data_IF_404282999788
#
_entry.id   IF_404282999788
#
_cell.length_a   1.000
_cell.length_b   1.000
_cell.length_c   1.000
_cell.angle_alpha   90.00
_cell.angle_beta   90.00
_cell.angle_gamma   90.00
#
_symmetry.space_group_name_H-M   'P 1'
#
loop_
_entity.id
_entity.type
_entity.pdbx_description
1 polymer ?
#
# COMPACT_ATOMS: atom_id res chain seq x y z
N UNK A 1 48.05 2.11 -0.37
CA UNK A 1 47.96 2.67 -1.82
C UNK A 1 47.06 1.83 -2.49
N UNK A 2 45.78 2.09 -2.68
CA UNK A 2 44.88 2.43 -3.79
C UNK A 2 44.63 1.24 -4.86
N UNK A 3 44.13 0.50 -4.84
CA UNK A 3 43.37 -0.61 -5.58
C UNK A 3 42.45 -0.18 -6.40
N UNK A 4 42.45 -0.28 -7.38
CA UNK A 4 41.43 0.42 -8.43
C UNK A 4 40.43 -0.85 -8.43
N UNK A 5 38.90 1.07 -8.49
CA UNK A 5 37.90 0.48 -8.72
C UNK A 5 37.10 1.26 -9.49
N UNK A 6 38.20 1.19 -10.77
CA UNK A 6 37.47 1.64 -11.84
C UNK A 6 36.18 0.97 -12.41
N UNK A 7 34.85 1.20 -12.02
CA UNK A 7 34.05 0.80 -12.38
C UNK A 7 33.37 1.63 -13.52
N UNK A 8 33.31 0.72 -14.54
CA UNK A 8 33.12 1.33 -15.65
C UNK A 8 31.74 1.60 -15.97
N UNK A 9 31.02 3.29 -15.64
CA UNK A 9 29.37 3.58 -15.68
C UNK A 9 29.50 3.98 -17.27
N UNK A 10 29.85 3.46 -18.52
CA UNK A 10 29.32 3.57 -19.93
C UNK A 10 28.34 3.00 -20.57
N UNK A 11 28.20 1.80 -20.04
CA UNK A 11 27.15 1.21 -20.88
C UNK A 11 26.01 0.43 -20.57
N UNK A 12 25.79 0.20 -19.44
CA UNK A 12 25.53 -0.12 -18.46
C UNK A 12 23.82 0.46 -17.56
N UNK A 13 23.87 1.58 -18.21
CA UNK A 13 22.42 2.61 -17.71
C UNK A 13 20.89 2.52 -18.68
N UNK A 14 21.66 2.00 -19.61
CA UNK A 14 21.06 1.71 -21.02
C UNK A 14 19.89 0.50 -21.03
N UNK A 15 20.66 -0.59 -19.65
CA UNK A 15 19.55 -1.90 -19.64
C UNK A 15 18.65 -2.19 -18.38
N UNK A 16 18.93 -1.35 -17.52
CA UNK A 16 18.53 -1.57 -16.25
C UNK A 16 17.19 -1.08 -16.13
N UNK A 17 16.24 -0.75 -17.72
CA UNK A 17 15.20 -0.43 -17.24
C UNK A 17 14.85 -0.77 -19.29
N UNK A 18 14.91 -1.80 -19.53
CA UNK A 18 14.40 -2.56 -20.57
C UNK A 18 14.65 -3.83 -20.65
N UNK A 19 13.68 -4.90 -20.32
CA UNK A 19 12.84 -6.54 -20.83
C UNK A 19 11.76 -6.86 -19.64
N UNK A 20 10.70 -7.37 -20.71
CA UNK A 20 9.82 -7.76 -19.58
C UNK A 20 9.39 -8.98 -18.96
N UNK A 21 8.12 -9.03 -17.84
CA UNK A 21 7.49 -10.03 -17.55
C UNK A 21 8.15 -11.16 -16.43
N UNK A 22 6.99 -11.71 -15.56
CA UNK A 22 6.89 -12.40 -14.83
C UNK A 22 7.76 -12.58 -13.65
N UNK A 23 7.59 -12.51 -12.43
CA UNK A 23 7.16 -13.63 -11.17
C UNK A 23 6.40 -12.59 -10.24
N UNK A 24 5.07 -13.66 -9.62
CA UNK A 24 4.41 -13.72 -8.71
C UNK A 24 5.30 -13.19 -7.67
N UNK A 25 4.94 -12.88 -6.54
CA UNK A 25 4.90 -13.10 -4.98
C UNK A 25 3.64 -12.71 -4.28
N UNK A 26 3.45 -13.39 -3.01
CA UNK A 26 1.75 -12.94 -2.14
C UNK A 26 2.55 -11.95 -1.22
N UNK A 27 1.56 -11.34 -1.60
CA UNK A 27 2.07 -9.65 -0.76
C UNK A 27 0.96 -9.57 0.59
N UNK A 28 1.27 -10.20 1.75
CA UNK A 28 0.96 -10.62 2.92
C UNK A 28 0.20 -8.71 3.46
N UNK A 29 -0.88 -8.74 3.81
CA UNK A 29 -1.67 -7.71 4.03
C UNK A 29 -1.67 -7.74 5.82
N UNK A 30 -1.09 -7.10 6.13
CA UNK A 30 -0.79 -7.30 8.09
C UNK A 30 -1.87 -6.46 8.24
N UNK A 31 -2.98 -7.01 9.22
CA UNK A 31 -4.23 -6.14 9.40
C UNK A 31 -3.94 -5.49 10.99
N UNK A 32 -3.67 -4.02 11.63
CA UNK A 32 -4.75 -3.27 12.40
C UNK A 32 -4.25 -4.21 13.88
N UNK A 33 -3.49 -3.83 14.46
CA UNK A 33 -3.27 -3.39 16.05
C UNK A 33 -3.92 -2.58 17.00
N UNK A 34 -5.10 -2.93 17.69
CA UNK A 34 -5.09 -1.88 18.68
C UNK A 34 -4.49 -1.23 19.70
N UNK A 35 -4.11 0.70 19.87
CA UNK A 35 -3.79 0.50 20.89
C UNK A 35 -5.02 2.39 21.55
N UNK A 36 -5.71 1.87 22.54
CA UNK A 36 -6.08 3.10 23.59
C UNK A 36 -5.08 4.10 23.83
N UNK A 37 -5.19 5.51 24.18
CA UNK A 37 -4.80 6.22 24.92
C UNK A 37 -3.41 5.98 25.49
N UNK A 38 -2.20 6.86 24.70
CA UNK A 38 -1.73 7.98 25.39
C UNK A 38 -1.41 9.25 25.04
N UNK A 39 -1.38 10.04 26.01
CA UNK A 39 -1.86 11.58 25.34
C UNK A 39 -0.58 11.88 25.61
N UNK A 40 0.02 12.39 24.23
CA UNK A 40 1.19 13.64 23.68
C UNK A 40 0.57 14.23 22.71
N UNK A 41 0.11 15.06 22.43
CA UNK A 41 -0.59 16.40 20.92
C UNK A 41 1.30 17.09 20.61
N UNK A 42 1.55 16.45 19.56
CA UNK A 42 2.68 16.84 19.23
C UNK A 42 2.07 18.10 18.27
N UNK A 43 1.78 19.42 18.09
CA UNK A 43 1.60 20.76 17.74
C UNK A 43 2.61 20.59 16.51
N UNK A 44 2.07 20.25 15.15
CA UNK A 44 3.00 20.71 14.56
C UNK A 44 2.78 21.42 14.03
N UNK A 45 3.15 22.97 13.91
CA UNK A 45 3.19 23.95 13.35
C UNK A 45 3.57 24.00 11.70
N UNK A 46 2.87 23.80 10.80
CA UNK A 46 3.35 24.04 9.12
C UNK A 46 2.89 25.49 9.05
N UNK A 47 3.31 26.36 8.50
CA UNK A 47 3.25 27.45 8.06
C UNK A 47 2.22 27.51 6.93
N UNK A 48 1.18 28.20 6.96
CA UNK A 48 0.05 27.86 6.25
C UNK A 48 0.66 29.31 5.06
N UNK A 49 1.20 28.86 4.07
CA UNK A 49 1.39 29.32 2.29
C UNK A 49 0.39 29.04 1.90
N UNK A 50 -0.62 29.59 1.17
CA UNK A 50 -1.58 29.84 0.01
C UNK A 50 -0.82 28.70 -1.02
N UNK A 51 -1.69 27.49 -0.66
CA UNK A 51 -1.95 26.40 -1.90
C UNK A 51 -3.59 26.33 -2.69
N UNK A 52 -3.39 26.13 -3.38
CA UNK A 52 -4.16 25.94 -4.24
C UNK A 52 -4.85 24.59 -4.25
N UNK A 53 -6.23 24.51 -3.90
CA UNK A 53 -6.82 23.41 -3.35
C UNK A 53 -6.69 22.33 -4.64
N UNK A 54 -6.44 21.20 -4.68
CA UNK A 54 -5.91 20.40 -5.85
C UNK A 54 -7.05 19.20 -6.10
N UNK A 55 -8.30 19.03 -6.31
CA UNK A 55 -9.40 17.92 -6.33
C UNK A 55 -8.82 16.95 -7.56
N UNK A 56 -7.91 16.20 -7.56
CA UNK A 56 -7.56 14.99 -8.17
C UNK A 56 -8.53 13.76 -8.01
N UNK A 57 -9.42 13.26 -8.31
CA UNK A 57 -10.35 12.43 -7.70
C UNK A 57 -9.43 10.99 -7.89
N UNK A 58 -9.21 10.55 -7.06
CA UNK A 58 -9.22 9.32 -7.09
C UNK A 58 -9.58 8.06 -6.50
N UNK A 59 -10.16 7.31 -7.78
CA UNK A 59 -10.89 6.17 -7.13
C UNK A 59 -10.33 5.37 -6.27
N UNK A 60 -10.94 4.82 -5.30
CA UNK A 60 -10.50 4.16 -3.89
C UNK A 60 -11.14 2.34 -4.44
N UNK A 61 -10.16 1.77 -5.11
CA UNK A 61 -10.49 -0.05 -5.58
C UNK A 61 -10.14 -0.50 -4.28
N UNK A 62 -10.10 -0.26 -3.05
CA UNK A 62 -10.08 -1.19 -2.29
C UNK A 62 -11.48 -1.03 -1.40
N UNK A 63 -12.29 -1.85 -1.45
CA UNK A 63 -13.29 -2.14 -0.53
C UNK A 63 -13.23 -2.98 0.29
N UNK A 64 -13.17 -2.42 1.67
CA UNK A 64 -13.83 -3.00 3.09
C UNK A 64 -15.13 -3.53 3.38
N UNK A 65 -14.97 -4.57 4.26
CA UNK A 65 -16.42 -4.90 4.55
C UNK A 65 -16.20 -4.47 5.86
N UNK A 66 -17.13 -4.24 6.29
CA UNK A 66 -17.21 -3.60 8.02
C UNK A 66 -16.95 -4.07 9.28
N UNK A 67 -16.42 -3.79 10.70
CA UNK A 67 -15.88 -4.52 10.96
C UNK A 67 -17.01 -5.85 11.91
N UNK A 68 -18.35 -5.02 11.98
CA UNK A 68 -19.38 -5.98 12.45
C UNK A 68 -19.79 -7.54 11.46
N UNK A 69 -19.76 -6.66 10.10
CA UNK A 69 -19.85 -8.30 9.47
C UNK A 69 -18.79 -8.81 9.55
N UNK A 70 -17.59 -8.20 9.29
CA UNK A 70 -16.48 -9.43 8.96
C UNK A 70 -16.42 -10.59 10.48
N UNK A 71 -16.72 -9.80 11.46
CA UNK A 71 -16.96 -10.40 12.92
C UNK A 71 -17.37 -12.15 12.46
N UNK A 72 -18.85 -11.52 12.22
CA UNK A 72 -20.25 -12.57 11.86
C UNK A 72 -19.68 -13.78 10.98
N UNK A 73 -19.14 -13.16 9.95
CA UNK A 73 -18.65 -14.29 8.45
C UNK A 73 -17.15 -15.13 9.41
N UNK A 74 -16.37 -14.50 10.05
CA UNK A 74 -15.23 -15.26 10.94
C UNK A 74 -15.95 -15.81 11.73
N UNK A 75 -17.09 -15.80 12.78
CA UNK A 75 -18.00 -16.85 13.36
C UNK A 75 -17.87 -18.06 12.65
N UNK A 76 -19.00 -18.13 11.58
CA UNK A 76 -19.48 -18.92 10.64
C UNK A 76 -18.54 -19.58 9.90
N UNK A 77 -17.20 -18.68 9.57
CA UNK A 77 -16.12 -19.73 8.99
C UNK A 77 -15.31 -20.65 10.09
N UNK A 78 -15.21 -20.02 11.34
CA UNK A 78 -14.80 -21.27 12.35
C UNK A 78 -15.27 -22.01 12.70
N UNK A 79 -16.85 -22.12 12.80
CA UNK A 79 -17.99 -23.62 12.86
C UNK A 79 -17.34 -24.36 11.95
N UNK A 80 -17.61 -23.95 10.61
CA UNK A 80 -17.50 -24.40 9.56
C UNK A 80 -15.54 -25.22 8.93
N UNK A 81 -15.14 -24.87 9.86
CA UNK A 81 -13.28 -24.93 9.36
C UNK A 81 -13.30 -26.53 9.03
N UNK A 82 -13.68 -27.51 9.83
CA UNK A 82 -13.14 -28.75 8.75
C UNK A 82 -14.64 -29.40 7.80
N UNK A 83 -15.00 -28.59 7.81
CA UNK A 83 -16.38 -29.21 6.61
C UNK A 83 -15.42 -29.44 5.59
N UNK A 84 -16.45 -30.20 4.61
CA UNK A 84 -15.70 -30.62 3.41
C UNK A 84 -16.54 -29.39 2.49
N UNK A 85 -15.54 -30.17 0.95
CA UNK A 85 -16.45 -28.42 -0.57
C UNK A 85 -18.51 -28.73 -0.29
N UNK A 86 -18.59 -29.60 0.14
CA UNK A 86 -20.27 -29.72 -0.12
C UNK A 86 -20.70 -28.96 1.42
N UNK A 87 -20.67 -30.04 2.14
CA UNK A 87 -21.19 -29.29 3.76
C UNK A 87 -21.12 -27.38 3.87
N UNK A 88 -19.99 -27.27 3.21
CA UNK A 88 -19.35 -25.53 3.66
C UNK A 88 -20.47 -24.90 2.97
N UNK A 89 -20.87 -25.28 1.28
CA UNK A 89 -21.63 -24.74 0.42
C UNK A 89 -22.82 -24.87 1.41
N UNK A 90 -23.72 -25.74 1.78
CA UNK A 90 -25.13 -26.15 2.12
C UNK A 90 -25.00 -25.33 3.58
N UNK A 91 -23.95 -25.45 4.52
CA UNK A 91 -24.53 -24.15 5.68
C UNK A 91 -24.37 -22.94 4.98
N UNK A 92 -23.37 -22.59 4.19
CA UNK A 92 -23.24 -21.51 3.38
C UNK A 92 -25.03 -21.11 3.40
N UNK A 93 -25.48 -21.49 2.00
CA UNK A 93 -26.58 -21.30 1.68
C UNK A 93 -27.37 -20.94 3.08
N UNK A 94 -27.40 -21.87 3.96
CA UNK A 94 -28.47 -21.63 4.98
C UNK A 94 -28.06 -20.04 6.04
N UNK A 95 -26.68 -20.20 5.71
CA UNK A 95 -26.04 -18.86 6.83
C UNK A 95 -26.43 -17.47 5.87
N UNK A 96 -26.79 -17.44 4.58
CA UNK A 96 -27.15 -16.53 3.66
C UNK A 96 -28.93 -16.23 3.82
N UNK A 97 -29.64 -17.11 3.96
CA UNK A 97 -30.85 -17.01 4.31
C UNK A 97 -31.11 -16.69 5.79
N UNK A 98 -30.88 -16.93 6.86
CA UNK A 98 -31.12 -16.51 8.40
C UNK A 98 -30.39 -15.46 8.56
N UNK A 99 -29.38 -14.99 7.36
CA UNK A 99 -28.45 -13.68 8.15
C UNK A 99 -28.78 -12.54 6.70
N UNK A 100 -30.10 -12.89 6.34
CA UNK A 100 -29.87 -12.01 4.84
C UNK A 100 -29.90 -10.34 5.31
N UNK A 101 -30.43 -9.59 6.17
CA UNK A 101 -30.23 -8.20 6.55
C UNK A 101 -29.19 -7.97 6.49
N UNK A 102 -28.15 -8.01 7.35
CA UNK A 102 -26.56 -7.95 7.27
C UNK A 102 -25.90 -8.37 5.97
N UNK A 103 -26.40 -9.34 5.28
CA UNK A 103 -25.57 -9.10 3.96
C UNK A 103 -26.01 -8.29 3.19
N UNK A 104 -27.73 -8.04 3.15
CA UNK A 104 -28.30 -6.91 2.27
C UNK A 104 -27.41 -5.53 2.70
N UNK A 105 -27.41 -5.13 4.03
CA UNK A 105 -27.10 -4.39 4.40
C UNK A 105 -25.35 -3.56 3.98
N UNK A 106 -25.21 -4.60 3.73
CA UNK A 106 -23.61 -4.73 3.44
C UNK A 106 -23.19 -4.84 1.80
N UNK A 107 -23.86 -5.23 1.42
CA UNK A 107 -24.08 -5.03 -0.53
C UNK A 107 -24.50 -3.91 -1.10
N UNK A 108 -25.54 -3.09 -0.07
CA UNK A 108 -26.09 -1.98 -0.39
C UNK A 108 -24.75 -0.91 -0.33
N UNK A 109 -24.52 -1.43 1.11
CA UNK A 109 -23.39 0.01 1.69
C UNK A 109 -22.00 -0.27 0.36
N UNK A 110 -21.71 -1.63 0.03
CA UNK A 110 -20.84 -1.68 -1.28
C UNK A 110 -21.13 -1.30 -2.75
N UNK A 111 -22.06 -1.36 -2.87
CA UNK A 111 -22.66 -0.44 -3.80
C UNK A 111 -22.62 0.66 -3.96
N UNK A 112 -23.12 0.99 -2.73
CA UNK A 112 -23.21 2.66 -2.71
C UNK A 112 -21.66 3.36 -2.86
N UNK A 113 -20.87 2.53 -2.38
CA UNK A 113 -19.38 3.11 -2.38
C UNK A 113 -18.94 2.95 -3.49
N UNK A 114 -19.50 1.94 -5.06
CA UNK A 114 -19.32 2.13 -6.38
C UNK A 114 -18.32 0.79 -7.18
N UNK A 115 -18.49 -0.49 -5.56
CA UNK A 115 -17.98 -1.65 -6.15
C UNK A 115 -18.88 -2.30 -6.83
N UNK A 116 -18.03 -2.52 -7.94
CA UNK A 116 -18.65 -3.53 -9.39
C UNK A 116 -18.71 -4.74 -9.48
N UNK A 117 -18.25 -5.23 -8.33
CA UNK A 117 -18.06 -6.90 -8.54
C UNK A 117 -19.32 -7.54 -7.78
N UNK A 118 -19.41 -8.92 -7.95
CA UNK A 118 -20.17 -9.86 -7.06
C UNK A 118 -19.69 -10.03 -5.56
N UNK A 119 -20.68 -9.42 -4.99
CA UNK A 119 -20.13 -8.94 -3.44
C UNK A 119 -20.41 -9.95 -2.59
N UNK A 120 -21.46 -11.06 -3.39
CA UNK A 120 -21.62 -12.11 -2.85
C UNK A 120 -20.85 -13.59 -2.76
N UNK A 121 -20.15 -13.60 -3.63
CA UNK A 121 -18.89 -14.02 -4.17
C UNK A 121 -17.39 -13.65 -3.62
N UNK A 122 -17.65 -12.84 -3.45
CA UNK A 122 -16.21 -12.25 -2.35
C UNK A 122 -16.80 -12.46 -0.93
N UNK A 123 -17.48 -12.41 -0.25
CA UNK A 123 -18.29 -12.84 0.96
C UNK A 123 -17.81 -14.37 1.64
N UNK A 124 -18.00 -14.90 0.20
CA UNK A 124 -17.83 -16.71 0.40
C UNK A 124 -16.32 -16.63 0.19
N UNK A 125 -15.74 -16.24 -0.46
CA UNK A 125 -14.12 -16.73 -0.85
C UNK A 125 -13.58 -16.22 0.25
N UNK A 126 -14.12 -14.76 1.14
CA UNK A 126 -13.05 -14.79 2.55
C UNK A 126 -13.62 -15.39 3.48
N UNK A 127 -14.78 -15.61 3.89
CA UNK A 127 -15.02 -16.53 4.46
C UNK A 127 -14.39 -18.21 4.31
N UNK A 128 -14.33 -19.41 2.99
CA UNK A 128 -13.86 -19.91 2.76
C UNK A 128 -12.24 -20.30 2.75
N UNK A 129 -11.93 -19.24 2.13
CA UNK A 129 -10.31 -19.07 2.02
C UNK A 129 -9.57 -18.30 3.10
N UNK A 130 -9.75 -17.64 3.55
CA UNK A 130 -9.26 -16.46 4.28
C UNK A 130 -9.48 -17.12 5.90
N UNK A 131 -10.68 -16.46 6.61
CA UNK A 131 -11.07 -16.95 7.67
C UNK A 131 -10.94 -18.36 8.19
N UNK A 132 -10.95 -19.12 7.67
CA UNK A 132 -11.39 -20.50 7.62
C UNK A 132 -9.59 -21.08 8.39
N UNK A 133 -8.59 -20.80 7.56
CA UNK A 133 -6.62 -20.52 7.46
C UNK A 133 -6.65 -19.50 8.56
N UNK A 134 -7.10 -18.38 9.37
CA UNK A 134 -6.62 -17.49 9.86
C UNK A 134 -6.60 -18.25 11.24
N UNK A 135 -5.19 -18.79 11.36
CA UNK A 135 -4.82 -18.93 12.93
C UNK A 135 -5.58 -18.23 14.36
N UNK A 136 -5.51 -18.65 15.40
CA UNK A 136 -5.86 -17.99 15.99
C UNK A 136 -3.87 -17.13 17.09
N UNK A 137 -3.01 -17.55 16.56
CA UNK A 137 -2.31 -17.83 17.12
C UNK A 137 -1.41 -16.32 16.66
N UNK A 138 -1.52 -15.25 17.51
CA UNK A 138 -0.70 -14.21 17.26
C UNK A 138 0.96 -14.77 17.23
N UNK A 139 1.00 -14.91 15.77
CA UNK A 139 2.72 -14.80 15.39
C UNK A 139 3.75 -13.52 16.35
N UNK A 140 3.95 -13.82 16.90
CA UNK A 140 5.30 -13.01 17.76
C UNK A 140 5.42 -11.67 16.85
N UNK A 141 5.53 -10.62 17.32
CA UNK A 141 5.54 -9.30 16.42
C UNK A 141 7.03 -9.37 16.11
N UNK A 142 7.23 -9.15 14.63
CA UNK A 142 8.48 -9.16 14.34
C UNK A 142 9.15 -7.83 14.98
N UNK A 143 10.43 -7.87 14.81
CA UNK A 143 11.23 -6.98 15.30
C UNK A 143 11.59 -5.82 14.42
N UNK A 144 10.94 -4.75 14.74
CA UNK A 144 10.89 -3.70 13.62
C UNK A 144 12.13 -3.49 13.50
N UNK A 145 12.54 -3.13 11.70
CA UNK A 145 14.04 -2.52 11.39
C UNK A 145 13.97 -1.24 11.56
N UNK A 146 15.07 -0.94 12.30
CA UNK A 146 15.55 0.47 12.38
C UNK A 146 15.21 1.86 10.92
N UNK A 147 14.23 2.13 11.48
CA UNK A 147 13.58 3.24 10.21
C UNK A 147 14.76 4.28 10.02
N UNK A 148 15.17 4.40 8.47
CA UNK A 148 15.84 5.13 8.16
C UNK A 148 15.07 6.18 7.18
N UNK A 149 15.31 7.69 7.25
CA UNK A 149 14.77 8.90 7.04
C UNK A 149 15.22 9.06 5.55
N UNK A 150 14.14 10.03 4.91
CA UNK A 150 14.59 10.22 3.23
C UNK A 150 15.14 11.67 3.71
N UNK A 151 16.06 12.14 2.74
CA UNK A 151 16.37 13.44 3.69
C UNK A 151 15.19 14.50 2.91
N UNK A 152 15.06 15.62 3.88
CA UNK A 152 14.00 16.66 3.74
C UNK A 152 14.42 17.61 1.90
N UNK A 153 15.46 17.51 1.52
CA UNK A 153 15.94 18.18 0.57
C UNK A 153 15.26 17.45 -0.31
N UNK A 154 15.39 16.31 -0.84
CA UNK A 154 15.00 15.12 -1.68
C UNK A 154 13.28 14.95 -1.40
N UNK A 155 12.72 15.11 -0.58
CA UNK A 155 11.14 15.41 -0.29
C UNK A 155 10.69 16.52 -0.79
N UNK A 156 11.50 17.87 -0.58
CA UNK A 156 11.12 18.78 -1.05
C UNK A 156 11.03 19.14 -3.08
N UNK A 157 12.29 18.32 -3.08
CA UNK A 157 12.27 18.19 -4.65
C UNK A 157 11.39 17.45 -4.81
N UNK A 158 11.11 16.10 -4.47
CA UNK A 158 9.56 15.38 -4.75
C UNK A 158 8.00 16.46 -5.01
N UNK A 159 8.16 16.60 -3.83
CA UNK A 159 6.76 17.73 -3.90
C UNK A 159 6.72 18.97 -4.90
N UNK A 160 7.96 19.32 -5.19
CA UNK A 160 7.78 20.07 -5.98
C UNK A 160 7.38 20.11 -7.66
N UNK A 161 8.13 18.78 -7.99
CA UNK A 161 8.05 18.12 -9.23
C UNK A 161 6.68 17.68 -8.90
N UNK A 162 5.60 16.97 -8.37
CA UNK A 162 4.30 16.53 -8.41
C UNK A 162 3.44 18.17 -8.21
N UNK A 163 3.78 19.01 -8.05
CA UNK A 163 2.90 20.07 -7.77
C UNK A 163 2.93 20.27 -9.34
N UNK A 164 4.15 20.53 -9.68
CA UNK A 164 3.79 20.95 -11.57
C UNK A 164 3.37 20.26 -12.33
N UNK A 165 3.56 18.95 -12.12
CA UNK A 165 3.16 17.96 -13.25
C UNK A 165 1.75 17.29 -12.91
N UNK A 166 1.24 17.44 -12.12
CA UNK A 166 -0.23 16.68 -11.55
C UNK A 166 -1.27 17.03 -12.44
N UNK A 167 -0.78 18.45 -13.02
CA UNK A 167 -2.09 18.69 -13.98
C UNK A 167 -2.08 18.23 -15.85
N UNK A 168 -1.27 17.33 -15.79
CA UNK A 168 -1.09 16.63 -17.16
C UNK A 168 -2.39 15.78 -16.87
N UNK A 169 -3.05 15.57 -18.18
CA UNK A 169 -4.32 14.58 -18.60
C UNK A 169 -3.83 13.27 -18.15
N UNK A 170 -2.85 12.94 -18.51
CA UNK A 170 -2.33 11.63 -18.61
C UNK A 170 -1.46 11.49 -16.73
N UNK A 171 -1.29 12.03 -16.13
CA UNK A 171 -0.34 11.72 -15.16
C UNK A 171 -0.37 10.76 -14.19
N UNK A 172 1.21 9.57 -14.45
CA UNK A 172 0.90 8.44 -13.98
C UNK A 172 1.71 8.20 -12.82
N UNK A 173 1.59 8.42 -11.70
CA UNK A 173 2.57 8.40 -10.38
C UNK A 173 4.14 7.61 -10.84
N UNK A 174 3.88 6.92 -11.76
CA UNK A 174 4.87 5.41 -11.53
C UNK A 174 5.73 6.50 -12.98
N UNK A 175 5.42 7.27 -13.65
CA UNK A 175 6.13 7.56 -14.87
C UNK A 175 6.81 8.96 -14.85
N UNK A 176 5.84 9.54 -13.67
CA UNK A 176 6.81 10.84 -13.19
C UNK A 176 7.56 10.91 -12.44
N UNK A 177 7.68 9.78 -11.48
CA UNK A 177 8.72 9.24 -10.88
C UNK A 177 9.84 8.92 -11.62
N UNK A 178 9.70 8.34 -12.98
CA UNK A 178 11.00 7.76 -13.77
C UNK A 178 11.07 9.58 -14.58
N UNK A 179 10.49 10.37 -14.96
CA UNK A 179 10.73 11.73 -15.21
C UNK A 179 11.65 12.72 -13.93
N UNK A 180 11.14 12.52 -12.65
CA UNK A 180 11.96 13.09 -11.57
C UNK A 180 13.37 11.96 -10.98
N UNK A 181 13.28 11.18 -11.34
CA UNK A 181 14.89 10.25 -11.30
C UNK A 181 16.02 10.75 -12.70
N UNK A 182 16.00 11.00 -13.90
CA UNK A 182 16.40 11.72 -14.83
C UNK A 182 16.34 13.62 -14.49
N UNK A 183 15.51 13.75 -14.18
CA UNK A 183 15.66 15.41 -13.73
C UNK A 183 16.73 15.74 -12.51
N UNK A 184 16.64 14.93 -11.82
CA UNK A 184 17.13 15.02 -10.06
C UNK A 184 18.17 14.30 -9.49
N UNK A 185 19.47 14.02 -10.52
CA UNK A 185 20.13 13.01 -9.90
C UNK A 185 21.12 12.94 -9.01
N UNK A 186 21.24 14.41 -8.87
CA UNK A 186 22.67 14.93 -8.20
C UNK A 186 21.99 14.04 -6.68
N UNK A 187 20.48 15.19 -6.12
CA UNK A 187 19.78 15.05 -5.20
C UNK A 187 19.86 13.60 -4.82
N UNK A 188 19.42 12.77 -5.78
CA UNK A 188 19.20 11.43 -5.97
C UNK A 188 21.04 10.48 -5.12
N UNK A 189 21.89 10.89 -5.75
CA UNK A 189 22.82 10.42 -5.47
C UNK A 189 23.53 11.03 -4.25
N UNK A 190 22.99 12.39 -3.40
CA UNK A 190 23.66 12.57 -2.14
C UNK A 190 22.21 12.11 -1.33
N UNK A 191 20.90 11.92 -1.87
CA UNK A 191 20.32 10.78 -0.71
C UNK A 191 20.74 9.66 -0.60
N UNK A 192 21.14 9.04 -1.44
CA UNK A 192 21.76 7.87 -1.51
C UNK A 192 23.03 7.35 -0.59
N UNK A 193 24.07 8.23 -0.86
CA UNK A 193 24.67 8.61 0.20
C UNK A 193 24.70 8.58 1.72
N UNK A 194 23.53 8.97 2.05
CA UNK A 194 23.13 9.17 3.40
C UNK A 194 22.29 8.17 3.97
N UNK A 195 21.60 7.48 2.96
CA UNK A 195 20.93 5.82 3.16
C UNK A 195 22.07 5.11 3.55
N UNK A 196 23.09 4.79 2.72
CA UNK A 196 23.96 3.66 2.69
C UNK A 196 24.86 4.04 3.84
N UNK A 197 25.01 4.93 4.35
CA UNK A 197 25.63 5.45 5.51
C UNK A 197 24.81 5.09 6.87
N UNK A 198 23.49 5.18 6.98
CA UNK A 198 22.87 4.68 7.69
C UNK A 198 22.38 3.23 7.94
N UNK A 199 23.32 2.48 7.02
CA UNK A 199 23.46 0.90 6.88
C UNK A 199 22.76 0.09 6.34
N UNK A 200 21.49 0.96 5.17
CA UNK A 200 21.04 0.09 3.96
C UNK A 200 21.82 0.34 2.62
N UNK A 201 22.53 -0.77 2.08
CA UNK A 201 23.17 -0.38 1.02
C UNK A 201 22.43 -1.65 -0.15
N UNK A 202 21.19 -1.99 0.25
CA UNK A 202 21.01 -3.04 -0.98
C UNK A 202 19.86 -2.01 -1.86
N UNK A 203 20.56 -1.78 -3.37
CA UNK A 203 20.54 -0.97 -4.15
C UNK A 203 18.62 -0.96 -4.53
N UNK A 204 18.25 -2.44 -4.48
CA UNK A 204 16.92 -2.68 -4.78
C UNK A 204 16.03 -1.60 -3.92
N UNK A 205 15.98 -2.23 -3.01
CA UNK A 205 15.50 -1.19 -1.02
C UNK A 205 15.49 -0.04 -1.01
N UNK A 206 16.61 0.66 -1.60
CA UNK A 206 16.63 2.11 -1.82
C UNK A 206 16.14 2.28 -2.74
N UNK A 207 16.05 1.91 -4.37
CA UNK A 207 15.47 1.93 -5.15
C UNK A 207 13.44 2.42 -4.91
N UNK A 208 13.16 1.34 -4.02
CA UNK A 208 12.18 1.09 -3.69
C UNK A 208 11.55 1.77 -2.35
N UNK A 209 12.36 2.13 -1.77
CA UNK A 209 11.61 3.03 -0.69
C UNK A 209 11.38 4.68 -1.50
N UNK A 210 12.84 4.92 -1.81
CA UNK A 210 12.78 6.19 -2.52
C UNK A 210 11.24 6.46 -3.65
N UNK A 211 11.18 5.20 -4.39
CA UNK A 211 10.15 5.56 -4.91
C UNK A 211 8.34 4.79 -4.56
N UNK A 212 8.51 4.45 -3.67
CA UNK A 212 7.94 4.53 -2.52
C UNK A 212 7.07 5.79 -1.94
N UNK A 213 8.37 6.46 -1.70
CA UNK A 213 8.09 7.75 -0.71
C UNK A 213 7.62 8.37 -2.00
N UNK A 214 7.91 9.23 -3.19
CA UNK A 214 7.48 9.79 -4.01
C UNK A 214 6.01 9.29 -4.19
N UNK A 215 5.35 7.95 -4.89
CA UNK A 215 3.91 7.81 -4.39
C UNK A 215 3.19 8.44 -3.39
N UNK A 216 3.66 7.88 -2.33
CA UNK A 216 3.20 8.38 -0.96
C UNK A 216 2.80 9.94 -0.92
N UNK A 217 3.89 10.99 -1.52
CA UNK A 217 3.72 12.52 -1.70
C UNK A 217 2.63 12.89 -2.90
N UNK A 218 2.58 12.10 -3.77
CA UNK A 218 1.74 12.06 -4.70
C UNK A 218 0.16 12.01 -3.94
N UNK A 219 0.00 10.93 -3.25
CA UNK A 219 -1.24 10.54 -2.49
C UNK A 219 -1.97 11.72 -2.10
N UNK A 220 -0.89 12.64 -1.13
CA UNK A 220 -1.37 13.62 -0.64
C UNK A 220 -1.47 14.98 -1.32
N UNK A 221 -1.08 14.75 -1.97
CA UNK A 221 -1.57 16.07 -3.14
C UNK A 221 -3.04 15.95 -4.01
N UNK A 222 -2.72 14.60 -4.22
CA UNK A 222 -4.03 13.96 -4.96
C UNK A 222 -5.57 14.40 -4.13
N UNK A 223 -5.76 13.67 -2.92
CA UNK A 223 -6.31 13.67 -1.96
C UNK A 223 -7.04 14.91 -0.81
N UNK A 224 -6.47 16.24 -1.73
CA UNK A 224 -6.70 17.32 -1.25
C UNK A 224 -7.62 18.67 -1.58
#
# INVERSE_FOLDING_TARGET
MQNDIQFEFTQSSRTMFSLDNSYNDNGTNDCLSDRSSDSRRIQNTYNSTNENNINVNINIYRYKFTSEFMNDLFIFSKIHQYDDRSDFKEAWEQWTEDNENIISSEVNRLTNLGYEGDIIDKMYKSARYYFRKKGNEKKPASLRRDYISVSKNLINAMDQHIRVEIHREDYKPSDAFDEFCKSNIDILKENIAIICKNGLTDAVEIKNKIKKTYKNRYFLFANK
#
